data_IF_236466633567
#
_entry.id   IF_236466633567
#
_cell.length_a   1.000
_cell.length_b   1.000
_cell.length_c   1.000
_cell.angle_alpha   90.00
_cell.angle_beta   90.00
_cell.angle_gamma   90.00
#
_symmetry.space_group_name_H-M   'P 1'
#
loop_
_entity.id
_entity.type
_entity.pdbx_description
1 polymer ?
#
# COMPACT_ATOMS: atom_id res chain seq x y z
N UNK A 1 11.59 11.21 11.58
CA UNK A 1 10.58 11.80 10.53
C UNK A 1 9.08 10.37 10.58
N UNK A 2 9.55 9.14 10.27
CA UNK A 2 8.47 8.05 10.86
C UNK A 2 7.86 8.42 12.22
N UNK A 3 8.06 8.71 13.05
CA UNK A 3 7.51 8.54 14.56
C UNK A 3 6.49 9.94 14.65
N UNK A 4 6.84 11.31 13.75
CA UNK A 4 6.31 12.55 14.21
C UNK A 4 4.82 11.78 12.72
N UNK A 5 4.94 11.41 11.84
CA UNK A 5 3.90 10.55 11.03
C UNK A 5 2.84 9.46 12.07
N UNK A 6 3.58 8.71 12.51
CA UNK A 6 2.91 7.94 13.09
C UNK A 6 2.07 8.78 14.64
N UNK A 7 2.18 9.54 14.96
CA UNK A 7 2.09 10.64 15.94
C UNK A 7 0.93 11.27 15.47
N UNK A 8 0.95 11.49 13.88
CA UNK A 8 -0.45 12.11 13.29
C UNK A 8 -1.21 10.93 12.99
N UNK A 9 -1.03 9.88 12.53
CA UNK A 9 -1.44 8.76 12.20
C UNK A 9 -2.39 8.40 13.46
N UNK A 10 -1.69 8.16 14.59
CA UNK A 10 -2.26 7.99 15.65
C UNK A 10 -3.32 9.07 16.51
N UNK A 11 -2.95 10.69 16.25
CA UNK A 11 -3.50 11.93 16.80
C UNK A 11 -4.78 12.28 15.73
N UNK A 12 -4.62 11.34 14.46
CA UNK A 12 -5.70 11.73 13.34
C UNK A 12 -6.90 10.59 14.14
N UNK A 13 -6.47 9.22 14.62
CA UNK A 13 -6.98 7.60 14.81
C UNK A 13 -8.29 7.90 15.76
N UNK A 14 -8.04 9.19 16.81
CA UNK A 14 -9.61 9.24 17.66
C UNK A 14 -10.77 10.23 17.24
N UNK A 15 -9.79 10.65 16.24
CA UNK A 15 -11.14 12.11 15.10
C UNK A 15 -11.26 11.27 14.32
N UNK A 16 -11.10 9.88 13.27
CA UNK A 16 -11.62 8.91 12.33
C UNK A 16 -11.60 8.05 12.90
N UNK A 17 -11.70 7.57 14.42
CA UNK A 17 -12.38 6.48 15.14
C UNK A 17 -13.42 6.68 16.21
N UNK A 18 -13.89 5.55 16.15
CA UNK A 18 -14.95 5.63 17.77
C UNK A 18 -14.30 4.74 18.39
N UNK A 19 -14.92 4.37 19.34
CA UNK A 19 -13.93 3.28 20.56
C UNK A 19 -13.30 2.13 19.91
N UNK A 20 -13.23 2.12 18.96
CA UNK A 20 -12.95 0.75 17.71
C UNK A 20 -11.51 0.65 17.42
N UNK A 21 -10.99 1.55 16.95
CA UNK A 21 -9.82 1.24 16.76
C UNK A 21 -8.88 1.08 15.23
N UNK A 22 -9.70 0.52 14.39
CA UNK A 22 -9.00 0.36 12.88
C UNK A 22 -8.62 1.49 12.25
N UNK A 23 -7.30 1.73 12.38
CA UNK A 23 -6.60 2.65 11.48
C UNK A 23 -7.50 2.89 9.67
N UNK A 24 -7.33 4.35 9.60
CA UNK A 24 -8.25 4.74 8.56
C UNK A 24 -6.99 6.19 7.80
N UNK A 25 -6.26 5.26 6.50
CA UNK A 25 -6.35 5.84 5.54
C UNK A 25 -5.54 7.50 5.85
N UNK A 26 -4.48 8.31 5.65
CA UNK A 26 -4.79 10.04 5.83
C UNK A 26 -5.37 10.20 4.47
N UNK A 27 -6.14 11.20 4.33
CA UNK A 27 -5.91 12.09 3.39
C UNK A 27 -5.12 12.12 2.31
N UNK A 28 -5.09 12.22 0.75
CA UNK A 28 -4.07 12.70 -0.09
C UNK A 28 -3.99 14.15 0.57
N UNK A 29 -3.31 14.98 0.90
CA UNK A 29 -2.64 15.71 1.02
C UNK A 29 -1.88 16.20 -0.30
N UNK A 30 -2.63 17.62 -0.97
CA UNK A 30 -2.17 17.75 -1.83
C UNK A 30 -0.59 18.11 -2.44
N UNK A 31 -0.18 18.79 -1.16
CA UNK A 31 1.19 19.14 -0.93
C UNK A 31 2.45 18.14 -0.97
N UNK A 32 1.75 16.65 -0.01
CA UNK A 32 3.02 15.98 -0.14
C UNK A 32 3.01 15.09 -0.79
N UNK A 33 4.47 14.58 -1.45
CA UNK A 33 5.11 13.57 -2.27
C UNK A 33 4.17 12.16 -1.72
N UNK A 34 3.32 11.19 -2.37
CA UNK A 34 3.32 9.97 -1.82
C UNK A 34 4.71 8.99 -1.87
N UNK A 35 4.58 8.80 -0.54
CA UNK A 35 5.71 7.61 -0.59
C UNK A 35 6.35 7.93 1.00
N UNK A 36 5.45 6.37 1.53
CA UNK A 36 6.34 5.72 3.04
C UNK A 36 7.35 4.65 2.35
N UNK A 37 8.55 4.80 1.86
CA UNK A 37 9.57 3.77 1.93
C UNK A 37 9.74 2.84 2.59
N UNK A 38 9.79 1.65 2.21
CA UNK A 38 10.12 0.48 3.30
C UNK A 38 11.33 -0.22 2.36
N UNK A 39 12.16 -0.21 2.90
CA UNK A 39 13.81 -0.94 2.56
C UNK A 39 13.58 -2.27 2.92
N UNK A 40 14.78 -3.48 2.04
CA UNK A 40 14.62 -4.32 2.08
C UNK A 40 15.79 -5.02 1.45
N UNK A 41 16.56 -5.97 1.84
CA UNK A 41 18.03 -5.81 1.93
C UNK A 41 18.19 -7.39 1.07
N UNK A 42 19.07 -7.42 0.09
CA UNK A 42 19.01 -8.75 -1.18
C UNK A 42 20.61 -8.70 -0.90
N UNK A 43 21.02 -10.29 -1.36
CA UNK A 43 22.76 -10.30 -1.34
C UNK A 43 23.48 -9.46 -2.57
N UNK A 44 22.21 -8.66 -3.37
CA UNK A 44 22.90 -7.64 -4.50
C UNK A 44 22.46 -6.89 -4.42
N UNK A 45 22.11 -6.18 -3.25
CA UNK A 45 21.86 -4.54 -3.34
C UNK A 45 20.57 -4.25 -2.02
N UNK A 46 19.96 -3.22 -2.22
CA UNK A 46 18.83 -2.58 -1.49
C UNK A 46 17.80 -1.96 -2.44
N UNK A 47 16.74 -3.09 -1.69
CA UNK A 47 15.45 -2.35 -3.11
C UNK A 47 14.51 -1.90 -1.41
N UNK A 48 14.28 -0.59 -2.10
CA UNK A 48 13.18 0.49 -1.78
C UNK A 48 12.03 0.15 -2.45
N UNK A 49 10.93 -0.03 -1.52
CA UNK A 49 9.55 -0.24 -2.06
C UNK A 49 9.12 0.79 -1.64
N UNK A 50 8.20 1.60 -2.90
CA UNK A 50 7.40 2.91 -2.51
C UNK A 50 6.18 2.72 -2.79
N UNK A 51 5.04 3.17 -1.46
CA UNK A 51 4.09 2.91 -0.91
C UNK A 51 3.22 4.30 -1.25
N UNK A 52 2.23 4.48 -1.92
CA UNK A 52 1.32 5.61 -1.48
C UNK A 52 0.47 5.99 0.01
N UNK A 53 0.58 7.07 0.53
CA UNK A 53 0.41 6.45 1.88
C UNK A 53 -1.18 6.96 2.38
N UNK A 54 -1.89 7.46 0.94
CA UNK A 54 -3.55 7.44 0.90
C UNK A 54 -4.29 5.93 0.75
N UNK A 55 -3.94 5.21 0.14
CA UNK A 55 -4.76 3.54 -0.43
C UNK A 55 -3.70 2.96 0.16
N UNK A 56 -2.09 3.07 0.44
CA UNK A 56 -0.98 2.09 0.14
C UNK A 56 -0.93 1.19 -1.19
N UNK A 57 -1.17 2.01 -2.20
CA UNK A 57 -0.98 1.77 -3.38
C UNK A 57 0.50 1.44 -3.79
N UNK A 58 0.77 0.20 -4.34
CA UNK A 58 2.32 0.46 -4.71
C UNK A 58 2.89 1.25 -5.39
N UNK A 59 3.74 1.95 -6.02
CA UNK A 59 3.78 3.03 -6.51
C UNK A 59 4.95 2.29 -7.56
N UNK A 60 5.73 2.13 -6.52
CA UNK A 60 7.26 1.38 -7.48
C UNK A 60 8.32 1.36 -6.63
N UNK A 61 9.75 1.33 -7.23
CA UNK A 61 10.36 0.75 -6.22
C UNK A 61 12.23 1.50 -6.85
N UNK A 62 13.24 1.01 -6.61
CA UNK A 62 14.59 1.97 -6.58
C UNK A 62 15.23 0.93 -5.76
N UNK A 63 16.13 0.50 -6.76
CA UNK A 63 17.19 -0.56 -5.95
C UNK A 63 18.86 0.83 -5.46
N UNK A 64 19.40 -0.08 -4.74
CA UNK A 64 20.85 0.91 -4.68
C UNK A 64 21.62 -0.68 -4.39
N UNK A 65 22.71 -0.40 -4.92
CA UNK A 65 24.11 -0.92 -5.03
C UNK A 65 25.32 -0.71 -3.57
N UNK A 66 25.33 -1.44 -2.85
CA UNK A 66 25.95 -1.49 -2.06
C UNK A 66 27.43 -2.02 -2.19
N UNK A 67 28.07 -1.04 -2.20
CA UNK A 67 30.35 -1.54 -2.14
C UNK A 67 30.65 -1.09 -1.01
N UNK A 68 31.23 -2.13 -0.38
CA UNK A 68 32.31 -2.00 0.31
C UNK A 68 33.98 -1.06 0.30
N UNK A 69 33.86 0.07 1.01
CA UNK A 69 35.01 0.45 0.88
C UNK A 69 35.98 0.35 1.44
N UNK A 70 37.37 0.30 0.83
CA UNK A 70 38.78 0.00 1.58
C UNK A 70 38.66 0.07 3.03
N UNK A 71 38.19 0.73 3.17
CA UNK A 71 38.14 1.50 5.20
C UNK A 71 37.02 0.49 5.73
N UNK A 72 36.41 -0.63 5.29
CA UNK A 72 35.41 -1.35 5.85
C UNK A 72 33.77 -0.45 5.86
N UNK A 73 34.05 0.80 5.45
CA UNK A 73 32.83 1.67 5.16
C UNK A 73 32.09 1.01 4.33
N UNK A 74 30.65 1.41 4.37
CA UNK A 74 29.58 1.02 3.06
C UNK A 74 28.79 1.82 2.11
N UNK A 75 28.86 2.43 1.06
CA UNK A 75 28.45 2.98 -0.03
C UNK A 75 27.41 2.97 -0.80
N UNK A 76 26.44 3.74 -0.18
CA UNK A 76 25.22 3.15 -1.06
C UNK A 76 24.83 4.03 -2.43
N UNK A 77 25.29 3.47 -3.86
CA UNK A 77 24.84 3.74 -5.02
C UNK A 77 23.16 3.86 -5.66
N UNK A 78 22.35 4.83 -5.29
CA UNK A 78 21.07 4.44 -5.59
C UNK A 78 21.08 4.78 -6.99
N UNK A 79 20.20 3.59 -7.88
CA UNK A 79 19.87 3.71 -9.26
C UNK A 79 18.60 4.60 -9.65
N UNK A 80 18.16 4.32 -10.71
CA UNK A 80 16.80 5.18 -10.90
C UNK A 80 15.48 4.51 -10.02
N UNK A 81 14.68 5.53 -10.34
CA UNK A 81 13.49 5.25 -9.05
C UNK A 81 11.75 4.86 -10.66
N UNK A 82 11.82 3.40 -10.52
CA UNK A 82 11.02 3.03 -11.78
C UNK A 82 9.38 3.41 -10.66
N UNK A 83 8.39 3.56 -11.19
CA UNK A 83 7.38 3.91 -11.24
C UNK A 83 6.03 3.64 -12.25
N UNK A 84 4.87 3.10 -11.67
CA UNK A 84 4.05 2.92 -12.57
C UNK A 84 3.48 3.91 -13.33
N UNK A 85 2.92 3.72 -14.54
CA UNK A 85 2.12 4.87 -15.43
C UNK A 85 1.11 5.76 -15.05
N UNK A 86 0.21 4.82 -14.29
CA UNK A 86 -1.07 5.21 -14.05
C UNK A 86 -1.28 5.90 -12.20
N UNK A 87 0.07 5.46 -11.54
CA UNK A 87 -0.07 5.96 -9.80
C UNK A 87 0.12 6.98 -9.64
N UNK A 88 1.39 7.62 -10.37
CA UNK A 88 2.27 8.90 -10.19
C UNK A 88 1.78 10.09 -11.01
N UNK A 89 1.13 11.17 -11.13
CA UNK A 89 0.79 12.19 -12.28
C UNK A 89 2.04 12.82 -11.86
N UNK A 90 2.98 13.16 -11.49
CA UNK A 90 3.72 14.02 -11.02
C UNK A 90 4.88 13.48 -10.27
N UNK A 91 6.16 13.04 -10.51
CA UNK A 91 6.88 13.04 -9.90
C UNK A 91 8.09 14.03 -9.38
N UNK A 92 8.41 14.56 -8.05
CA UNK A 92 9.43 15.74 -8.26
C UNK A 92 11.05 15.09 -8.83
N UNK A 93 11.64 16.16 -9.74
CA UNK A 93 12.58 15.88 -10.32
C UNK A 93 14.03 15.63 -9.55
N UNK A 94 14.09 15.31 -7.80
CA UNK A 94 14.64 14.88 -7.04
C UNK A 94 14.85 13.11 -7.48
N UNK A 95 13.85 12.69 -7.59
CA UNK A 95 13.74 11.07 -7.42
C UNK A 95 13.94 10.38 -8.93
N UNK A 96 14.17 11.52 -9.82
CA UNK A 96 15.04 10.67 -11.04
C UNK A 96 13.77 9.93 -11.58
N UNK A 97 12.65 9.73 -11.34
CA UNK A 97 11.88 8.70 -11.77
C UNK A 97 11.96 8.20 -13.33
N UNK A 98 11.84 6.74 -13.25
CA UNK A 98 11.63 6.69 -14.90
C UNK A 98 10.18 5.84 -14.92
N UNK A 99 9.22 5.52 -15.68
CA UNK A 99 7.83 4.97 -16.24
C UNK A 99 8.28 3.74 -16.51
N UNK A 100 7.61 2.40 -15.41
CA UNK A 100 8.47 1.25 -15.95
C UNK A 100 7.68 0.74 -17.60
N UNK A 101 6.39 1.25 -18.29
CA UNK A 101 5.71 0.41 -19.23
C UNK A 101 4.55 0.05 -18.81
N UNK A 102 4.26 -0.65 -17.76
CA UNK A 102 3.44 -1.08 -17.04
C UNK A 102 2.58 -0.76 -16.40
N UNK A 103 1.35 -0.83 -15.81
CA UNK A 103 0.50 -0.45 -15.41
C UNK A 103 -0.16 -1.21 -13.67
N UNK A 104 -0.31 -0.69 -13.19
CA UNK A 104 -0.37 -0.84 -11.38
C UNK A 104 -1.47 -1.89 -10.97
N UNK A 105 -2.43 -2.38 -12.32
CA UNK A 105 -3.41 -3.32 -11.71
C UNK A 105 -3.24 -4.50 -11.42
N UNK A 106 -3.77 -5.23 -10.70
CA UNK A 106 -3.78 -6.35 -10.13
C UNK A 106 -4.03 -7.28 -11.42
N UNK A 107 -2.62 -8.30 -11.91
CA UNK A 107 -2.99 -9.23 -12.40
C UNK A 107 -4.04 -10.26 -12.14
N UNK A 108 -4.69 -11.30 -12.56
CA UNK A 108 -5.79 -12.02 -12.55
C UNK A 108 -5.95 -12.59 -12.20
N UNK A 109 -4.61 -13.82 -11.65
CA UNK A 109 -4.58 -14.44 -10.80
C UNK A 109 -2.71 -14.43 -10.13
N UNK A 110 -2.57 -13.93 -8.80
CA UNK A 110 -1.70 -14.07 -7.95
C UNK A 110 -1.62 -14.89 -6.78
N UNK A 111 -0.45 -15.86 -7.04
CA UNK A 111 -0.30 -16.78 -6.40
C UNK A 111 0.57 -16.21 -4.60
N UNK A 112 -0.07 -16.72 -3.51
CA UNK A 112 1.00 -16.16 -2.05
C UNK A 112 2.14 -16.81 -2.55
N UNK A 113 3.30 -15.77 -2.02
CA UNK A 113 4.97 -16.46 -2.55
C UNK A 113 5.31 -17.14 -1.35
N UNK A 114 5.68 -18.09 -1.31
CA UNK A 114 7.12 -18.37 0.03
C UNK A 114 8.51 -17.96 -0.21
N UNK A 115 9.01 -18.26 0.57
CA UNK A 115 10.24 -17.60 1.51
C UNK A 115 11.39 -17.78 -0.29
N UNK A 116 11.62 -18.31 -0.93
CA UNK A 116 12.75 -18.37 -1.61
C UNK A 116 11.93 -17.73 -2.77
N UNK A 117 10.68 -17.95 -3.46
CA UNK A 117 9.98 -16.96 -4.43
C UNK A 117 10.01 -15.53 -3.97
N UNK A 118 10.46 -15.08 -2.65
CA UNK A 118 10.13 -13.94 -2.10
C UNK A 118 11.53 -13.44 -2.66
N UNK A 119 13.01 -14.29 -2.54
CA UNK A 119 14.14 -14.03 -2.94
C UNK A 119 14.19 -14.00 -3.99
N UNK A 120 13.68 -14.71 -5.09
CA UNK A 120 13.70 -14.32 -6.63
C UNK A 120 12.84 -12.99 -6.54
N UNK A 121 12.13 -12.71 -6.45
CA UNK A 121 11.30 -11.48 -6.63
C UNK A 121 12.10 -10.18 -6.00
N UNK A 122 12.96 -10.35 -4.90
CA UNK A 122 13.73 -9.19 -4.80
C UNK A 122 14.74 -8.94 -5.88
N UNK A 123 15.33 -10.46 -6.11
CA UNK A 123 16.18 -10.27 -7.57
C UNK A 123 15.96 -9.61 -8.70
N UNK A 124 14.86 -10.14 -9.25
CA UNK A 124 14.22 -9.61 -10.27
C UNK A 124 14.12 -8.04 -9.92
N UNK A 125 13.76 -7.76 -8.66
CA UNK A 125 13.40 -5.89 -9.07
C UNK A 125 15.12 -5.35 -8.55
N UNK A 126 15.75 -6.14 -7.89
CA UNK A 126 17.66 -5.78 -8.04
C UNK A 126 18.17 -5.30 -9.38
N UNK A 127 17.65 -6.47 -10.11
CA UNK A 127 18.38 -6.80 -11.38
C UNK A 127 17.60 -5.73 -12.49
N UNK A 128 16.29 -5.41 -12.28
CA UNK A 128 15.63 -4.96 -13.08
C UNK A 128 16.29 -3.75 -14.00
N UNK A 129 16.88 -2.86 -12.93
CA UNK A 129 17.66 -1.65 -13.77
C UNK A 129 18.53 -2.34 -15.11
N UNK A 130 19.45 -3.58 -14.79
CA UNK A 130 20.34 -3.56 -15.90
C UNK A 130 19.92 -3.92 -17.28
N UNK A 131 18.98 -4.65 -17.41
CA UNK A 131 18.91 -4.92 -19.13
C UNK A 131 18.01 -3.71 -19.60
N UNK A 132 17.59 -2.81 -19.04
CA UNK A 132 16.30 -2.02 -19.61
C UNK A 132 16.76 -1.04 -20.37
N UNK A 133 16.48 -0.70 -21.37
CA UNK A 133 16.40 0.98 -22.26
C UNK A 133 15.76 2.05 -21.63
N UNK A 134 16.41 3.13 -21.08
CA UNK A 134 15.76 4.20 -20.42
C UNK A 134 15.63 5.63 -21.46
N UNK A 135 14.66 5.51 -22.42
CA UNK A 135 14.01 7.06 -23.25
C UNK A 135 13.62 7.99 -22.37
N UNK A 136 14.92 9.24 -22.96
CA UNK A 136 13.92 10.27 -22.13
C UNK A 136 13.85 11.12 -23.07
N UNK A 137 12.69 12.14 -23.02
CA UNK A 137 12.14 13.09 -23.88
C UNK A 137 11.65 14.48 -23.05
N UNK A 138 12.29 15.77 -23.81
CA UNK A 138 12.12 17.04 -23.33
C UNK A 138 11.10 17.56 -23.88
N UNK A 139 9.98 17.72 -23.86
CA UNK A 139 8.74 18.29 -24.81
C UNK A 139 8.21 19.88 -23.51
N UNK A 140 8.37 20.93 -24.20
CA UNK A 140 7.89 21.78 -23.36
C UNK A 140 8.31 22.18 -21.98
N UNK A 141 9.78 22.23 -21.75
CA UNK A 141 10.44 22.32 -20.57
C UNK A 141 10.05 21.33 -19.68
N UNK A 142 9.06 19.97 -20.23
CA UNK A 142 9.19 18.89 -18.91
C UNK A 142 9.73 17.83 -19.62
N UNK A 143 10.90 17.29 -19.02
CA UNK A 143 11.47 15.89 -19.16
C UNK A 143 11.13 14.76 -18.66
N UNK A 144 10.53 13.71 -19.83
CA UNK A 144 9.64 12.37 -19.02
C UNK A 144 11.34 11.78 -19.48
N UNK A 145 10.53 10.63 -18.45
CA UNK A 145 12.16 9.23 -18.90
C UNK A 145 10.94 7.43 -18.59
N UNK A 146 11.07 7.32 -19.63
CA UNK A 146 10.51 5.82 -19.50
C UNK A 146 11.08 4.74 -20.21
N UNK A 147 10.99 3.08 -19.12
CA UNK A 147 11.22 2.13 -19.84
C UNK A 147 10.76 2.01 -21.74
N UNK A 148 11.79 1.43 -22.70
CA UNK A 148 11.66 1.14 -24.01
C UNK A 148 12.27 0.08 -24.13
N UNK A 149 11.31 -0.79 -25.37
CA UNK A 149 11.96 -2.18 -25.69
C UNK A 149 11.95 -3.07 -24.44
N UNK A 150 11.00 -3.39 -23.53
CA UNK A 150 10.72 -4.23 -22.45
C UNK A 150 10.71 -5.72 -23.06
N UNK A 151 11.22 -6.64 -23.19
CA UNK A 151 11.14 -7.88 -23.65
C UNK A 151 9.84 -8.50 -23.16
N UNK A 152 8.82 -9.01 -23.66
CA UNK A 152 7.70 -10.40 -22.72
C UNK A 152 8.08 -10.83 -21.91
N UNK A 153 9.50 -11.26 -21.87
CA UNK A 153 9.64 -12.15 -20.54
C UNK A 153 9.71 -11.54 -19.59
N UNK A 154 10.88 -10.52 -19.83
CA UNK A 154 10.94 -9.47 -18.55
C UNK A 154 9.87 -8.49 -18.40
N UNK A 155 9.13 -8.78 -18.89
CA UNK A 155 7.85 -8.06 -18.71
C UNK A 155 6.80 -8.52 -17.61
N UNK A 156 6.56 -9.94 -18.33
CA UNK A 156 6.23 -11.27 -17.02
C UNK A 156 6.91 -11.06 -15.71
N UNK A 157 7.70 -11.50 -15.59
CA UNK A 157 8.73 -11.67 -14.45
C UNK A 157 8.02 -10.36 -13.61
N UNK A 158 8.62 -9.36 -13.91
CA UNK A 158 8.16 -8.00 -13.58
C UNK A 158 6.64 -7.98 -12.76
N UNK A 159 5.87 -8.03 -13.97
CA UNK A 159 4.13 -7.98 -13.33
C UNK A 159 4.12 -9.28 -12.01
N UNK A 160 4.90 -10.51 -12.08
CA UNK A 160 4.92 -11.36 -11.21
C UNK A 160 5.17 -11.27 -9.66
N UNK A 161 6.73 -10.66 -9.89
CA UNK A 161 7.01 -9.74 -9.10
C UNK A 161 6.20 -8.81 -8.22
N UNK A 162 5.24 -7.93 -8.86
CA UNK A 162 5.51 -6.74 -8.73
C UNK A 162 3.64 -7.00 -7.65
N UNK A 163 2.92 -8.19 -8.26
CA UNK A 163 2.13 -8.63 -7.79
C UNK A 163 2.00 -9.32 -6.16
N UNK A 164 3.25 -10.05 -6.41
CA UNK A 164 3.47 -10.93 -4.95
C UNK A 164 3.64 -9.43 -4.17
N UNK A 165 4.45 -8.42 -4.38
CA UNK A 165 4.34 -7.21 -3.59
C UNK A 165 3.57 -7.00 -3.14
N UNK A 166 2.33 -6.28 -4.32
CA UNK A 166 1.12 -6.15 -3.70
C UNK A 166 0.62 -6.74 -2.50
N UNK A 167 0.38 -8.50 -3.04
CA UNK A 167 -0.27 -9.16 -1.94
C UNK A 167 0.48 -9.10 -0.13
N UNK A 168 1.85 -8.83 -0.48
CA UNK A 168 2.38 -8.91 0.94
C UNK A 168 2.55 -7.52 1.28
N UNK A 169 2.96 -6.62 0.81
CA UNK A 169 2.92 -5.45 1.78
C UNK A 169 1.93 -4.62 1.85
N UNK A 170 0.80 -4.63 0.42
CA UNK A 170 -0.52 -3.49 0.46
C UNK A 170 -2.05 -4.33 0.85
N UNK A 171 -1.87 -5.82 0.28
CA UNK A 171 -3.14 -6.12 1.06
C UNK A 171 -3.13 -6.81 2.61
N UNK A 172 -1.98 -7.48 2.97
CA UNK A 172 -1.76 -7.79 4.02
C UNK A 172 -1.79 -6.63 4.91
N UNK A 173 -1.92 -5.66 4.80
CA UNK A 173 -2.20 -4.60 5.46
C UNK A 173 -3.19 -4.02 5.66
N UNK A 174 -3.85 -4.47 4.30
CA UNK A 174 -5.43 -3.94 4.59
C UNK A 174 -6.42 -5.29 5.21
N UNK A 175 -6.13 -6.70 4.85
CA UNK A 175 -7.22 -7.88 5.27
C UNK A 175 -6.48 -8.66 6.18
N UNK A 176 -6.74 -8.76 6.90
CA UNK A 176 -6.68 -9.88 8.33
C UNK A 176 -6.09 -11.30 7.83
N UNK A 177 -7.15 -11.84 6.93
CA UNK A 177 -7.36 -13.31 6.28
C UNK A 177 -5.85 -13.36 4.92
N UNK A 178 -5.70 -12.68 4.79
CA UNK A 178 -4.53 -12.13 3.82
C UNK A 178 -3.62 -12.18 4.78
N UNK A 179 -3.32 -11.38 5.20
CA UNK A 179 -1.89 -11.45 6.28
C UNK A 179 -1.87 -12.44 6.75
N UNK A 180 -2.88 -13.16 7.31
CA UNK A 180 -2.78 -14.81 7.76
C UNK A 180 -2.35 -16.04 7.02
N UNK A 181 -2.61 -15.50 6.01
CA UNK A 181 -2.45 -16.46 4.72
C UNK A 181 -1.22 -16.39 4.28
N UNK A 182 -0.77 -15.10 4.26
CA UNK A 182 0.88 -14.45 3.63
C UNK A 182 2.15 -15.34 4.23
N UNK A 183 1.50 -14.64 5.73
CA UNK A 183 2.32 -15.25 7.09
C UNK A 183 2.38 -16.63 7.29
N UNK A 184 1.57 -17.43 6.98
CA UNK A 184 1.76 -18.67 7.00
C UNK A 184 2.53 -19.34 5.25
N UNK A 185 2.28 -18.74 4.49
CA UNK A 185 2.86 -19.50 2.90
C UNK A 185 4.36 -18.96 3.45
N UNK A 186 4.85 -17.59 3.82
CA UNK A 186 5.97 -17.43 4.16
C UNK A 186 7.12 -18.51 4.99
N UNK A 187 6.29 -19.10 5.94
CA UNK A 187 6.82 -19.62 6.94
C UNK A 187 7.00 -21.33 6.20
N UNK A 188 6.08 -21.64 5.10
CA UNK A 188 5.70 -22.79 4.68
C UNK A 188 7.22 -23.45 3.52
N UNK A 189 7.51 -24.49 3.17
CA UNK A 189 8.42 -24.91 2.41
C UNK A 189 7.95 -24.72 1.01
N UNK A 190 6.86 -24.66 0.49
CA UNK A 190 6.32 -24.26 -0.50
C UNK A 190 6.77 -22.98 -1.43
N UNK A 191 7.35 -23.08 -3.03
CA UNK A 191 7.78 -21.73 -3.39
C UNK A 191 6.83 -21.04 -3.77
N UNK A 192 5.44 -21.85 -3.85
CA UNK A 192 4.19 -20.93 -4.44
C UNK A 192 3.13 -21.27 -3.54
N UNK A 193 2.02 -20.76 -3.22
CA UNK A 193 0.92 -21.26 -2.22
C UNK A 193 -0.43 -20.81 -3.04
N UNK A 194 -1.19 -21.42 -3.91
CA UNK A 194 -2.32 -20.79 -4.45
C UNK A 194 -3.32 -20.10 -3.90
N UNK A 195 -3.88 -18.95 -4.33
CA UNK A 195 -4.37 -17.77 -3.16
C UNK A 195 -5.85 -18.56 -3.36
N UNK A 196 -6.92 -18.38 -2.07
CA UNK A 196 -8.11 -19.18 -2.47
C UNK A 196 -8.93 -18.11 -2.50
N UNK A 197 -9.78 -18.77 -3.46
CA UNK A 197 -11.23 -17.80 -4.19
C UNK A 197 -11.24 -16.75 -3.26
N UNK A 198 -11.92 -17.02 -2.29
CA UNK A 198 -12.70 -16.14 -1.35
C UNK A 198 -12.00 -15.14 -0.79
N UNK A 199 -10.37 -15.02 -0.75
CA UNK A 199 -9.73 -14.16 -0.48
C UNK A 199 -9.63 -13.39 -1.66
N UNK A 200 -9.28 -14.05 -2.87
CA UNK A 200 -9.73 -13.34 -4.11
C UNK A 200 -10.52 -11.95 -4.12
N UNK A 201 -12.19 -12.87 -3.75
CA UNK A 201 -13.05 -11.98 -3.58
C UNK A 201 -12.80 -10.58 -2.73
N UNK A 202 -12.62 -10.62 -1.41
CA UNK A 202 -12.32 -10.16 -0.11
C UNK A 202 -11.33 -8.68 -0.84
N UNK A 203 -10.17 -9.00 -1.32
CA UNK A 203 -9.13 -7.75 -1.95
C UNK A 203 -10.10 -6.90 -3.12
N UNK A 204 -10.87 -7.58 -4.11
CA UNK A 204 -11.71 -7.04 -5.15
C UNK A 204 -12.58 -6.33 -4.52
N UNK A 205 -13.38 -6.76 -3.15
CA UNK A 205 -14.23 -6.12 -2.71
C UNK A 205 -13.65 -4.81 -1.15
N UNK A 206 -12.65 -4.86 -1.25
CA UNK A 206 -12.30 -4.05 -0.03
C UNK A 206 -12.62 -2.73 -0.22
N UNK A 207 -12.58 -1.82 -1.33
CA UNK A 207 -12.82 -0.31 -1.89
C UNK A 207 -13.94 0.05 -1.19
N UNK A 208 -15.37 -1.55 -1.91
CA UNK A 208 -16.89 -1.13 -1.54
C UNK A 208 -17.31 -1.25 -0.13
N UNK A 209 -16.27 -2.53 0.69
CA UNK A 209 -16.82 -2.85 1.99
C UNK A 209 -16.39 -1.48 2.94
N UNK A 210 -14.89 -0.95 2.81
CA UNK A 210 -14.44 0.52 3.53
C UNK A 210 -15.68 1.83 3.08
N UNK A 211 -15.94 1.96 2.04
CA UNK A 211 -16.89 2.88 1.70
C UNK A 211 -18.61 2.37 2.77
N UNK A 212 -19.20 1.06 2.98
CA UNK A 212 -19.54 1.05 3.09
C UNK A 212 -19.66 1.09 4.85
N UNK A 213 -18.66 0.66 5.53
CA UNK A 213 -18.08 0.57 7.07
C UNK A 213 -18.59 2.39 7.29
N UNK A 214 -17.75 3.32 6.51
CA UNK A 214 -17.63 4.72 6.54
C UNK A 214 -18.75 4.96 6.23
N UNK A 215 -19.57 4.50 5.49
CA UNK A 215 -21.17 5.25 5.14
C UNK A 215 -22.32 4.89 6.48
N UNK A 216 -21.74 3.60 7.10
CA UNK A 216 -22.63 3.11 8.05
C UNK A 216 -22.37 4.40 9.40
N UNK A 217 -21.17 4.42 9.33
CA UNK A 217 -20.63 5.41 10.49
C UNK A 217 -21.12 6.62 10.37
N UNK A 218 -21.01 7.04 9.37
CA UNK A 218 -21.51 8.97 9.01
C UNK A 218 -22.99 8.81 9.74
N UNK A 219 -23.86 7.75 9.26
CA UNK A 219 -25.32 7.79 9.64
C UNK A 219 -25.22 7.90 11.00
N UNK A 220 -24.23 7.11 11.89
CA UNK A 220 -24.35 6.69 13.40
C UNK A 220 -25.00 5.20 13.48
N UNK A 221 -24.78 4.43 12.48
CA UNK A 221 -26.13 3.37 12.28
C UNK A 221 -24.77 1.87 12.42
N UNK A 222 -23.97 2.02 13.21
CA UNK A 222 -22.80 1.12 13.63
C UNK A 222 -23.58 0.14 14.57
N UNK A 223 -23.88 -0.71 14.00
CA UNK A 223 -24.37 -2.01 15.21
C UNK A 223 -23.27 -3.44 14.68
N UNK A 224 -22.70 -3.98 15.58
CA UNK A 224 -21.28 -5.20 15.34
C UNK A 224 -22.67 -6.20 15.18
N UNK A 225 -23.63 -6.23 15.67
CA UNK A 225 -24.40 -7.74 15.07
C UNK A 225 -25.17 -7.83 13.77
N UNK A 226 -25.33 -6.70 13.37
CA UNK A 226 -25.96 -6.04 11.88
C UNK A 226 -25.27 -7.24 11.01
N UNK A 227 -26.35 -7.79 10.52
CA UNK A 227 -25.23 -8.32 8.90
C UNK A 227 -25.19 -7.37 7.51
N UNK A 228 -24.21 -7.57 7.35
CA UNK A 228 -24.10 -6.58 6.25
C UNK A 228 -24.54 -6.66 4.89
N UNK A 229 -25.14 -5.73 4.30
CA UNK A 229 -25.89 -5.72 3.30
C UNK A 229 -26.23 -6.56 2.61
N UNK A 230 -26.93 -6.88 1.88
CA UNK A 230 -27.71 -7.94 0.85
C UNK A 230 -27.22 -7.65 -0.62
N UNK A 231 -26.30 -6.82 -0.57
CA UNK A 231 -26.17 -7.21 -2.45
C UNK A 231 -25.56 -7.78 -3.01
N UNK A 232 -25.78 -7.77 -4.27
CA UNK A 232 -25.38 -8.70 -5.37
C UNK A 232 -24.17 -9.07 -4.67
N UNK A 233 -22.84 -8.28 -5.05
CA UNK A 233 -21.66 -7.43 -4.51
C UNK A 233 -20.89 -8.59 -2.95
N UNK A 234 -22.21 -8.50 -2.32
CA UNK A 234 -21.85 -9.69 -0.95
C UNK A 234 -22.40 -10.77 -0.83
N UNK A 235 -23.87 -10.94 -1.78
CA UNK A 235 -24.47 -12.19 -1.26
C UNK A 235 -24.11 -13.13 -2.26
N UNK A 236 -22.71 -13.02 -3.78
CA UNK A 236 -22.75 -14.15 -4.24
C UNK A 236 -21.21 -15.13 -3.43
N UNK A 237 -21.19 -14.72 -2.27
CA UNK A 237 -19.21 -14.95 -1.93
C UNK A 237 -19.57 -15.51 -0.52
N UNK A 238 -20.74 -16.72 0.23
CA UNK A 238 -20.98 -16.82 1.90
C UNK A 238 -20.45 -15.43 2.77
N UNK A 239 -20.42 -14.28 2.77
CA UNK A 239 -20.62 -13.24 2.91
C UNK A 239 -21.79 -12.83 3.98
N UNK A 240 -23.48 -13.93 3.34
CA UNK A 240 -24.37 -13.67 3.85
C UNK A 240 -24.55 -13.55 5.66
N UNK A 241 -23.57 -14.49 6.42
CA UNK A 241 -23.82 -14.14 7.35
C UNK A 241 -22.67 -14.14 8.24
N UNK A 242 -21.86 -12.62 7.34
CA UNK A 242 -21.14 -11.95 7.83
C UNK A 242 -21.66 -10.39 8.68
N UNK A 243 -21.02 -10.42 9.55
CA UNK A 243 -21.66 -9.37 10.78
C UNK A 243 -20.72 -7.97 10.43
N UNK A 244 -21.09 -6.84 11.09
CA UNK A 244 -19.88 -5.79 11.02
C UNK A 244 -19.43 -6.25 12.16
N UNK A 245 -19.26 -7.07 12.87
CA UNK A 245 -17.93 -7.49 13.99
C UNK A 245 -17.30 -8.57 13.25
N UNK A 246 -17.81 -9.46 12.50
CA UNK A 246 -16.88 -10.14 11.27
C UNK A 246 -15.88 -8.82 10.47
N UNK A 247 -16.75 -7.74 10.48
CA UNK A 247 -15.59 -7.48 9.30
C UNK A 247 -14.95 -6.23 10.35
N UNK A 248 -15.27 -6.02 10.99
CA UNK A 248 -14.35 -4.21 11.86
C UNK A 248 -14.63 -5.17 13.49
N UNK A 249 -15.00 -5.99 13.88
CA UNK A 249 -14.62 -6.09 15.39
C UNK A 249 -13.14 -6.34 15.69
N UNK A 250 -12.59 -6.74 16.99
CA UNK A 250 -10.92 -7.02 17.21
C UNK A 250 -11.01 -8.16 16.51
N UNK A 251 -11.61 -9.31 16.29
CA UNK A 251 -11.03 -10.03 15.08
C UNK A 251 -11.42 -10.05 13.42
N UNK A 252 -11.82 -8.83 13.51
CA UNK A 252 -12.57 -8.24 12.18
C UNK A 252 -11.49 -8.82 10.93
N UNK A 253 -12.25 -8.50 9.84
CA UNK A 253 -11.65 -8.52 8.24
C UNK A 253 -10.89 -7.89 8.16
N UNK A 254 -11.32 -6.50 8.10
CA UNK A 254 -11.00 -4.97 7.50
C UNK A 254 -10.00 -4.51 8.97
N UNK A 255 -8.64 -4.84 8.26
CA UNK A 255 -7.58 -3.91 8.81
C UNK A 255 -6.93 -2.52 8.40
N UNK A 256 -7.48 -2.30 8.03
CA UNK A 256 -7.59 -1.16 6.98
C UNK A 256 -8.95 -0.16 6.45
N UNK A 257 -9.07 0.90 6.34
CA UNK A 257 -10.30 1.44 5.88
C UNK A 257 -10.09 2.42 4.77
N UNK A 258 -10.17 2.64 3.28
CA UNK A 258 -9.74 2.91 2.12
C UNK A 258 -11.21 4.64 2.38
N UNK A 259 -10.30 5.32 2.34
CA UNK A 259 -11.45 6.84 2.15
C UNK A 259 -11.10 7.62 1.06
N UNK A 260 -12.13 7.11 0.68
CA UNK A 260 -12.84 7.37 -1.37
C UNK A 260 -12.74 8.80 -1.28
N UNK A 261 -13.50 9.54 -0.08
CA UNK A 261 -14.21 10.96 -0.08
C UNK A 261 -13.40 11.84 0.34
N UNK A 262 -12.80 12.81 0.05
CA UNK A 262 -12.23 13.66 0.43
C UNK A 262 -13.66 14.88 1.20
N UNK A 263 -13.71 14.02 2.66
CA UNK A 263 -14.26 15.13 3.91
C UNK A 263 -12.94 16.08 4.49
N UNK A 264 -13.44 17.20 3.81
CA UNK A 264 -12.59 18.43 4.14
C UNK A 264 -13.01 18.53 5.71
N UNK A 265 -12.71 18.30 6.73
CA UNK A 265 -12.28 18.58 7.65
C UNK A 265 -12.48 19.64 8.43
N UNK A 266 -13.50 20.15 8.09
CA UNK A 266 -13.15 21.78 8.86
C UNK A 266 -12.82 22.14 10.23
N UNK A 267 -11.55 22.59 10.79
CA UNK A 267 -11.12 22.82 11.84
C UNK A 267 -11.99 22.72 13.08
N UNK A 268 -12.92 23.57 12.98
CA UNK A 268 -14.16 23.77 14.17
C UNK A 268 -14.84 22.02 13.95
N UNK A 269 -14.77 21.24 12.85
CA UNK A 269 -15.65 20.22 13.19
C UNK A 269 -14.41 19.08 14.11
N UNK A 270 -13.28 19.38 13.45
CA UNK A 270 -11.70 18.63 14.07
C UNK A 270 -11.97 18.98 15.66
N UNK A 271 -12.09 20.07 16.08
CA UNK A 271 -11.70 20.82 17.53
C UNK A 271 -13.14 20.28 18.37
N UNK A 272 -14.32 20.13 17.45
CA UNK A 272 -16.13 19.51 18.31
C UNK A 272 -15.26 18.25 18.33
N UNK A 273 -14.81 17.29 17.76
CA UNK A 273 -14.52 15.94 17.98
C UNK A 273 -13.66 15.64 18.82
N UNK A 274 -12.49 16.45 19.12
CA UNK A 274 -11.79 16.07 19.71
C UNK A 274 -12.50 16.66 21.66
N UNK A 275 -13.30 17.57 21.60
CA UNK A 275 -13.69 17.81 23.02
C UNK A 275 -14.89 17.05 22.87
N UNK A 276 -15.47 16.23 22.27
CA UNK A 276 -16.60 15.19 22.53
C UNK A 276 -15.98 14.09 22.73
N UNK A 277 -14.71 13.73 22.81
CA UNK A 277 -14.34 12.52 22.78
C UNK A 277 -12.62 12.36 23.87
N UNK A 278 -12.72 12.84 24.48
CA UNK A 278 -11.64 13.35 25.05
C UNK A 278 -10.08 13.11 25.16
N UNK A 279 -10.09 13.37 23.21
CA UNK A 279 -8.61 13.59 22.49
C UNK A 279 -8.00 14.90 23.23
N UNK A 280 -7.15 14.62 23.93
CA UNK A 280 -6.52 16.26 24.14
C UNK A 280 -5.53 16.36 23.31
N UNK A 281 -5.60 17.50 22.44
CA UNK A 281 -5.76 18.00 21.52
C UNK A 281 -3.88 19.18 22.02
N UNK A 282 -2.87 18.25 22.52
CA UNK A 282 -1.57 18.56 22.94
C UNK A 282 -1.16 18.73 21.28
N UNK A 283 -1.42 19.71 20.39
CA UNK A 283 -0.84 20.11 19.35
C UNK A 283 -0.61 21.17 19.85
N UNK A 284 1.11 21.18 20.70
CA UNK A 284 2.10 22.01 20.55
C UNK A 284 2.54 22.11 19.42
N UNK A 285 2.00 23.05 18.45
CA UNK A 285 3.59 23.28 17.13
C UNK A 285 4.92 22.94 17.77
N UNK A 286 5.43 22.68 16.88
CA UNK A 286 7.06 22.44 16.88
C UNK A 286 7.34 24.23 16.35
N UNK A 287 7.49 24.59 17.87
CA UNK A 287 8.40 26.33 17.41
C UNK A 287 9.47 25.65 16.48
N UNK A 288 9.63 26.32 15.83
CA UNK A 288 10.54 26.64 14.42
C UNK A 288 12.03 26.71 15.09
#
# INVERSE_FOLDING_TARGET
MAEARLRRARAMAPVLLGDRLIPVLPLANPFTIPATGSSCISHHGIVLLFFRDTDLYFAGFRRAVVTVLPDGSLQEDWGNCFIFNDIVKQVPSFMNAVKMGIGSAHPSISNLPGPDAMEDIFYTLAGFEDPVYIHQTTENNVTTREVRGLTEALKHELELAVSSIILIFCEALRLRSLYNADHAALQGPDYVTPLPSRLWILLHSWGKLSEHVLRMRKRRTMTLDSALPQKPEFLAHDFPTMTLDDLIGPAGELLLCKLDVYEIIKPDHLERRSKERGARTNLTEPNL
#
